data_IF_600558780675
#
_entry.id   IF_600558780675
#
_cell.length_a   1.000
_cell.length_b   1.000
_cell.length_c   1.000
_cell.angle_alpha   90.00
_cell.angle_beta   90.00
_cell.angle_gamma   90.00
#
_symmetry.space_group_name_H-M   'P 1'
#
loop_
_entity.id
_entity.type
_entity.pdbx_description
1 polymer ?
#
# COMPACT_ATOMS: atom_id res chain seq x y z
N UNK A 1 21.11 7.47 -16.62
CA UNK A 1 20.76 7.50 -15.56
C UNK A 1 20.99 8.86 -14.40
N UNK A 2 22.37 10.01 -15.10
CA UNK A 2 22.41 11.57 -14.34
C UNK A 2 21.47 12.01 -15.32
N UNK A 3 21.00 12.06 -16.60
CA UNK A 3 20.34 12.72 -17.20
C UNK A 3 18.89 12.77 -16.94
N UNK A 4 18.19 11.19 -16.27
CA UNK A 4 17.14 11.18 -15.50
C UNK A 4 17.11 11.87 -14.55
N UNK A 5 18.10 11.63 -13.29
CA UNK A 5 18.01 12.68 -12.30
C UNK A 5 18.64 13.99 -12.46
N UNK A 6 18.90 14.69 -13.64
CA UNK A 6 18.98 16.51 -13.73
C UNK A 6 17.58 16.51 -14.30
N UNK A 7 16.96 15.82 -14.90
CA UNK A 7 15.92 16.15 -15.56
C UNK A 7 14.03 16.23 -14.55
N UNK A 8 14.37 15.41 -13.60
CA UNK A 8 13.12 15.10 -12.51
C UNK A 8 13.73 16.01 -11.25
N UNK A 9 14.95 16.16 -11.23
CA UNK A 9 15.65 17.47 -10.17
C UNK A 9 15.44 18.77 -10.74
N UNK A 10 14.65 19.23 -11.80
CA UNK A 10 13.58 20.33 -12.11
C UNK A 10 12.65 20.22 -11.70
N UNK A 11 11.91 20.57 -11.03
CA UNK A 11 10.53 20.48 -10.68
C UNK A 11 9.36 21.22 -11.29
N UNK A 12 9.19 20.77 -12.64
CA UNK A 12 9.15 21.20 -13.95
C UNK A 12 7.83 19.67 -14.45
N UNK A 13 6.27 19.64 -13.76
CA UNK A 13 5.40 18.72 -14.08
C UNK A 13 5.54 18.01 -15.71
N UNK A 14 6.07 19.03 -16.54
CA UNK A 14 6.07 18.46 -17.86
C UNK A 14 7.08 17.76 -18.30
N UNK A 15 8.12 18.21 -17.57
CA UNK A 15 9.95 17.78 -17.64
C UNK A 15 9.60 16.24 -16.89
N UNK A 16 9.16 16.06 -15.72
CA UNK A 16 8.98 14.78 -15.12
C UNK A 16 8.00 14.24 -15.81
N UNK A 17 6.46 14.16 -16.38
CA UNK A 17 6.02 13.37 -16.78
C UNK A 17 6.81 13.16 -18.32
N UNK A 18 6.92 13.26 -18.85
CA UNK A 18 7.81 13.38 -20.15
C UNK A 18 9.05 12.38 -19.86
N UNK A 19 9.84 12.36 -18.60
CA UNK A 19 11.05 12.02 -18.53
C UNK A 19 10.51 10.23 -18.09
N UNK A 20 9.22 10.32 -17.20
CA UNK A 20 9.05 9.26 -16.59
C UNK A 20 7.93 8.29 -17.47
N UNK A 21 7.37 8.59 -18.47
CA UNK A 21 7.46 7.68 -19.77
C UNK A 21 7.92 7.52 -20.15
N UNK A 22 9.01 8.15 -20.92
CA UNK A 22 10.29 7.25 -21.35
C UNK A 22 10.69 6.20 -20.43
N UNK A 23 10.80 6.56 -19.06
CA UNK A 23 11.35 5.34 -18.03
C UNK A 23 10.40 4.08 -18.13
N UNK A 24 9.29 4.28 -18.23
CA UNK A 24 8.45 3.47 -18.54
C UNK A 24 8.16 2.47 -19.54
N UNK A 25 8.54 3.17 -21.05
CA UNK A 25 8.60 2.60 -22.17
C UNK A 25 10.10 2.18 -22.58
N UNK A 26 10.98 2.27 -21.77
CA UNK A 26 12.16 1.70 -21.57
C UNK A 26 12.31 0.14 -20.87
N UNK A 27 11.75 0.66 -19.59
CA UNK A 27 11.27 -0.85 -18.79
C UNK A 27 10.13 -1.59 -19.36
N UNK A 28 9.14 -1.48 -20.62
CA UNK A 28 8.09 -1.97 -20.92
C UNK A 28 8.85 -3.26 -22.26
N UNK A 29 10.06 -2.45 -23.02
CA UNK A 29 10.58 -2.90 -23.99
C UNK A 29 11.34 -3.59 -23.89
N UNK A 30 12.50 -3.40 -22.61
CA UNK A 30 13.49 -4.89 -21.74
C UNK A 30 12.80 -5.26 -20.75
N UNK A 31 11.26 -5.58 -20.28
CA UNK A 31 10.17 -6.68 -19.91
C UNK A 31 10.17 -7.57 -21.04
N UNK A 32 9.96 -6.80 -22.25
CA UNK A 32 9.26 -8.11 -22.85
C UNK A 32 10.68 -8.69 -24.49
N UNK A 33 11.87 -8.24 -24.01
CA UNK A 33 12.47 -8.84 -24.86
C UNK A 33 13.60 -10.13 -24.09
N UNK A 34 12.94 -10.33 -23.17
CA UNK A 34 13.00 -11.29 -21.90
C UNK A 34 14.42 -12.17 -22.23
N UNK A 35 15.75 -11.10 -22.23
CA UNK A 35 16.87 -11.58 -22.63
C UNK A 35 17.63 -11.26 -20.89
N UNK A 36 17.11 -9.87 -20.81
CA UNK A 36 18.19 -9.21 -19.63
C UNK A 36 16.95 -10.11 -18.46
N UNK A 37 15.78 -10.24 -18.66
CA UNK A 37 14.60 -10.94 -16.78
C UNK A 37 15.00 -11.78 -15.97
N UNK A 38 15.82 -12.50 -17.16
CA UNK A 38 16.75 -13.84 -16.47
C UNK A 38 18.06 -14.06 -15.16
N UNK A 39 18.79 -12.69 -15.24
CA UNK A 39 19.85 -12.44 -14.54
C UNK A 39 20.11 -11.40 -13.81
N UNK A 40 19.53 -9.84 -14.21
CA UNK A 40 19.25 -9.18 -13.33
C UNK A 40 18.36 -8.30 -13.21
N UNK A 41 18.03 -8.03 -12.27
CA UNK A 41 17.06 -6.61 -11.83
C UNK A 41 16.94 -5.39 -12.85
N UNK A 42 16.08 -5.04 -13.98
CA UNK A 42 16.31 -4.52 -14.39
C UNK A 42 16.67 -2.68 -14.40
N UNK A 43 18.02 -2.38 -14.49
CA UNK A 43 18.45 -1.03 -13.90
C UNK A 43 17.76 -0.20 -13.64
N UNK A 44 16.35 0.23 -14.63
CA UNK A 44 15.45 1.38 -14.96
C UNK A 44 14.54 1.14 -14.11
N UNK A 45 14.06 -0.05 -13.79
CA UNK A 45 13.41 -0.78 -12.38
C UNK A 45 13.41 -0.33 -11.41
N UNK A 46 14.86 -1.01 -10.85
CA UNK A 46 15.67 -0.73 -9.60
C UNK A 46 15.71 0.90 -9.66
N UNK A 47 16.09 2.11 -10.23
CA UNK A 47 15.94 2.87 -10.03
C UNK A 47 14.89 3.65 -9.84
N UNK A 48 13.62 3.20 -10.91
CA UNK A 48 12.32 3.88 -10.54
C UNK A 48 12.00 3.55 -8.40
N UNK A 49 12.32 2.24 -8.46
CA UNK A 49 11.94 1.97 -6.84
C UNK A 49 12.55 2.80 -5.97
N UNK A 50 14.56 2.98 -6.13
CA UNK A 50 14.80 3.86 -5.28
C UNK A 50 14.40 5.41 -5.32
N UNK A 51 14.09 5.52 -6.54
CA UNK A 51 13.70 7.14 -6.66
C UNK A 51 12.03 7.15 -6.12
N UNK A 52 11.00 6.38 -6.00
CA UNK A 52 10.13 6.49 -5.27
C UNK A 52 10.09 6.29 -3.61
N UNK A 53 11.15 5.58 -3.20
CA UNK A 53 11.36 5.55 -1.97
C UNK A 53 12.40 6.86 -1.03
N UNK A 54 13.02 7.30 -2.41
CA UNK A 54 14.31 8.48 -1.56
C UNK A 54 13.52 9.49 -2.36
N UNK A 55 13.00 10.03 -3.13
CA UNK A 55 12.34 11.22 -3.98
C UNK A 55 11.48 12.23 -2.65
N UNK A 56 11.38 13.72 -3.31
CA UNK A 56 10.69 14.17 -2.39
C UNK A 56 8.88 13.66 -2.72
N UNK A 57 7.87 14.66 -2.40
CA UNK A 57 6.69 13.68 -2.34
C UNK A 57 6.27 13.94 -3.63
N UNK A 58 6.72 15.13 -4.26
CA UNK A 58 5.92 14.97 -5.82
C UNK A 58 6.33 13.91 -6.42
N UNK A 59 8.09 13.59 -6.48
CA UNK A 59 8.53 12.46 -7.19
C UNK A 59 8.73 10.93 -6.61
N UNK A 60 7.98 10.73 -5.19
CA UNK A 60 7.27 9.89 -4.81
C UNK A 60 6.41 9.75 -5.18
N UNK A 61 4.92 10.69 -5.67
CA UNK A 61 3.79 9.80 -5.94
C UNK A 61 4.04 9.61 -7.70
N UNK A 62 4.80 10.19 -8.28
CA UNK A 62 4.79 10.12 -10.02
C UNK A 62 5.55 8.72 -9.68
N UNK A 63 6.70 8.47 -9.00
CA UNK A 63 7.06 7.00 -9.17
C UNK A 63 6.78 6.21 -8.93
N UNK A 64 5.55 6.16 -8.09
CA UNK A 64 4.28 5.43 -7.31
C UNK A 64 3.57 5.14 -8.14
N UNK A 65 3.03 6.12 -8.99
CA UNK A 65 2.03 6.17 -10.19
C UNK A 65 2.84 4.95 -11.41
N UNK A 66 3.91 5.19 -11.62
CA UNK A 66 4.18 4.63 -12.86
C UNK A 66 4.66 3.16 -12.24
N UNK A 67 4.60 2.72 -11.06
CA UNK A 67 4.84 1.52 -10.88
C UNK A 67 3.50 1.29 -10.68
N UNK A 68 2.75 1.48 -10.34
CA UNK A 68 0.95 0.92 -10.64
C UNK A 68 0.53 0.92 -12.15
N UNK A 69 1.21 1.85 -13.43
CA UNK A 69 1.20 1.79 -14.95
C UNK A 69 2.40 0.56 -15.05
N UNK A 70 2.98 0.11 -14.61
CA UNK A 70 3.62 -0.74 -15.31
C UNK A 70 3.11 -2.09 -14.89
N UNK A 71 2.63 -2.48 -13.46
CA UNK A 71 1.72 -3.65 -13.19
C UNK A 71 0.24 -3.77 -14.21
N UNK A 72 -0.41 -2.35 -13.95
CA UNK A 72 -1.91 -2.24 -15.07
C UNK A 72 -1.39 -2.84 -16.54
N UNK A 73 -0.24 -3.21 -16.95
CA UNK A 73 0.23 -2.71 -18.18
C UNK A 73 0.91 -4.49 -18.64
N UNK A 74 1.22 -5.15 -17.33
CA UNK A 74 1.26 -6.71 -17.68
C UNK A 74 2.10 -6.96 -17.56
N UNK A 75 3.50 -5.47 -17.40
CA UNK A 75 4.84 -5.72 -17.32
C UNK A 75 6.01 -6.32 -15.82
N UNK A 76 4.76 -6.35 -14.81
CA UNK A 76 5.43 -6.52 -13.67
C UNK A 76 3.66 -6.87 -12.78
N UNK A 77 4.38 -8.07 -11.74
CA UNK A 77 3.48 -8.96 -10.96
C UNK A 77 3.24 -8.13 -9.87
N UNK A 78 2.02 -8.02 -8.97
CA UNK A 78 1.37 -7.07 -8.22
C UNK A 78 2.05 -8.34 -7.06
N UNK A 79 2.39 -9.57 -7.14
CA UNK A 79 2.44 -9.68 -5.64
C UNK A 79 3.99 -9.63 -5.55
N UNK A 80 5.18 -9.80 -6.52
CA UNK A 80 6.16 -9.57 -6.86
C UNK A 80 6.64 -8.15 -6.10
N UNK A 81 5.97 -7.46 -7.02
CA UNK A 81 6.03 -5.69 -6.13
C UNK A 81 5.33 -5.49 -4.63
N UNK A 82 4.75 -5.80 -4.43
CA UNK A 82 4.62 -5.79 -3.27
C UNK A 82 5.12 -6.23 -2.08
N UNK A 83 5.65 -7.27 -2.63
CA UNK A 83 6.79 -8.35 -1.38
C UNK A 83 8.06 -7.31 -1.43
N UNK A 84 8.41 -6.92 -2.52
CA UNK A 84 9.93 -6.00 -2.84
C UNK A 84 9.43 -4.70 -2.18
N UNK A 85 8.44 -3.93 -2.05
CA UNK A 85 7.96 -2.59 -1.58
C UNK A 85 8.00 -3.00 -0.33
N UNK A 86 7.67 -4.18 0.86
CA UNK A 86 6.93 -4.50 1.75
C UNK A 86 8.54 -4.40 2.72
N UNK A 87 9.53 -4.94 2.19
CA UNK A 87 11.18 -5.08 2.39
C UNK A 87 11.63 -3.48 2.09
N UNK A 88 10.74 -2.47 1.53
CA UNK A 88 11.59 -1.06 1.29
C UNK A 88 11.04 -0.42 2.21
N UNK A 89 9.95 -0.88 3.27
CA UNK A 89 9.19 0.24 4.21
C UNK A 89 10.47 0.91 5.34
N UNK A 90 11.29 0.27 5.80
CA UNK A 90 12.33 0.79 7.23
C UNK A 90 13.15 1.76 5.98
N UNK A 91 13.55 1.88 4.71
CA UNK A 91 14.40 2.49 3.47
C UNK A 91 13.54 4.23 3.43
N UNK A 92 11.82 3.98 3.84
CA UNK A 92 10.57 5.10 2.93
C UNK A 92 11.04 6.49 3.61
N UNK A 93 11.62 7.41 3.34
CA UNK A 93 11.45 8.75 3.72
C UNK A 93 9.95 9.67 3.42
N UNK A 94 9.15 8.84 2.77
CA UNK A 94 7.55 8.93 2.23
C UNK A 94 6.60 7.89 2.59
N UNK A 95 6.47 8.09 3.57
CA UNK A 95 5.13 6.91 4.58
C UNK A 95 3.73 7.71 3.19
N UNK A 96 3.38 8.71 3.36
CA UNK A 96 2.47 8.80 2.53
C UNK A 96 2.28 8.33 1.20
N UNK A 97 3.17 8.29 0.45
CA UNK A 97 3.66 7.59 -0.90
C UNK A 97 3.26 6.10 -0.94
N UNK A 98 4.11 5.44 0.60
CA UNK A 98 4.21 4.41 0.55
C UNK A 98 3.19 3.63 1.23
N UNK A 99 2.58 4.45 1.67
CA UNK A 99 0.60 4.20 2.09
C UNK A 99 -0.17 3.69 1.20
N UNK A 100 -0.08 4.95 -0.19
CA UNK A 100 -0.74 4.74 -1.18
C UNK A 100 -0.61 3.67 -2.09
N UNK A 101 0.61 3.86 -2.66
CA UNK A 101 0.99 2.37 -3.59
C UNK A 101 0.85 1.13 -3.07
N UNK A 102 1.04 0.94 -1.74
CA UNK A 102 0.89 -0.52 -1.39
C UNK A 102 -1.01 -0.50 -1.34
N UNK A 103 -1.27 0.28 -0.41
CA UNK A 103 -2.56 0.35 -0.79
C UNK A 103 -3.48 -0.30 -1.97
N UNK A 104 -3.25 0.63 -2.95
CA UNK A 104 -3.25 0.81 -4.41
C UNK A 104 -3.28 -1.03 -4.76
N UNK A 105 -1.80 -1.48 -4.50
CA UNK A 105 -1.65 -2.75 -4.79
C UNK A 105 -2.54 -3.73 -4.01
N UNK A 106 -2.41 -3.76 -2.98
CA UNK A 106 -3.55 -4.60 -1.98
C UNK A 106 -4.74 -4.74 -2.82
N UNK A 107 -5.67 -3.26 -3.41
CA UNK A 107 -7.18 -3.89 -3.92
C UNK A 107 -6.80 -4.11 -5.25
N UNK A 108 -5.86 -4.11 -5.97
CA UNK A 108 -5.55 -4.23 -6.93
C UNK A 108 -5.58 -5.78 -7.27
N UNK A 109 -4.86 -6.43 -6.04
CA UNK A 109 -4.39 -8.30 -5.57
C UNK A 109 -5.99 -8.45 -5.50
N UNK A 110 -6.42 -8.19 -4.69
CA UNK A 110 -7.59 -8.44 -4.10
C UNK A 110 -8.75 -8.26 -5.56
N UNK A 111 -8.77 -7.35 -6.70
CA UNK A 111 -9.85 -7.58 -7.61
C UNK A 111 -9.39 -8.07 -8.79
N UNK A 112 -7.90 -8.98 -9.01
CA UNK A 112 -7.67 -10.38 -9.37
C UNK A 112 -8.17 -10.93 -9.31
N UNK A 113 -8.19 -11.70 -7.92
CA UNK A 113 -9.01 -12.65 -7.25
C UNK A 113 -10.13 -12.70 -6.90
N UNK A 114 -10.45 -11.70 -7.02
CA UNK A 114 -12.11 -11.37 -6.59
C UNK A 114 -13.14 -12.71 -7.56
N UNK A 115 -12.92 -13.01 -8.71
CA UNK A 115 -13.31 -13.99 -9.76
C UNK A 115 -12.94 -15.26 -8.97
N UNK A 116 -12.87 -15.64 -7.71
CA UNK A 116 -12.89 -17.25 -7.50
C UNK A 116 -13.22 -17.17 -6.36
N UNK A 117 -14.56 -16.99 -5.66
CA UNK A 117 -15.37 -17.02 -4.61
C UNK A 117 -15.05 -15.81 -3.43
N UNK A 118 -15.44 -15.68 -1.90
CA UNK A 118 -15.44 -15.34 -1.12
C UNK A 118 -13.83 -14.51 -0.91
N UNK A 119 -13.58 -13.33 -1.04
CA UNK A 119 -12.47 -12.87 -1.21
C UNK A 119 -11.75 -13.21 0.26
N UNK A 120 -10.29 -14.04 1.06
CA UNK A 120 -9.86 -14.36 1.84
C UNK A 120 -8.35 -13.52 1.96
N UNK A 121 -8.44 -12.45 3.00
CA UNK A 121 -7.02 -11.87 3.22
C UNK A 121 -5.55 -13.34 3.38
N UNK A 122 -4.93 -12.93 2.80
CA UNK A 122 -3.51 -13.28 2.49
C UNK A 122 -2.52 -12.96 4.11
N UNK A 123 -3.06 -11.99 4.54
CA UNK A 123 -2.29 -11.67 5.71
C UNK A 123 -2.73 -11.12 7.16
N UNK A 124 -1.90 -11.76 8.00
CA UNK A 124 -2.26 -11.91 9.49
C UNK A 124 -1.25 -10.55 10.09
N UNK A 125 -1.55 -10.96 11.44
CA UNK A 125 -0.98 -9.70 12.33
C UNK A 125 0.74 -10.09 12.22
N UNK A 126 1.03 -10.88 12.06
CA UNK A 126 3.06 -11.20 12.41
C UNK A 126 3.01 -11.82 10.78
N UNK A 127 2.93 -12.94 10.50
CA UNK A 127 3.43 -13.44 9.55
C UNK A 127 2.44 -14.30 8.38
N UNK A 128 2.11 -14.12 7.32
CA UNK A 128 2.64 -12.95 6.48
C UNK A 128 2.20 -11.56 6.86
N UNK A 129 2.93 -10.66 7.23
CA UNK A 129 2.34 -9.59 8.16
C UNK A 129 1.67 -8.49 7.33
N UNK A 130 0.49 -7.89 7.20
CA UNK A 130 -0.45 -7.27 6.53
C UNK A 130 0.54 -5.49 6.11
N UNK A 131 0.75 -5.50 5.02
CA UNK A 131 1.97 -4.30 4.37
C UNK A 131 1.62 -3.10 5.27
N UNK A 132 0.27 -2.51 5.95
CA UNK A 132 0.16 -1.21 6.50
C UNK A 132 0.65 -1.56 7.65
N UNK A 133 0.45 -2.84 8.35
CA UNK A 133 0.90 -2.76 9.75
C UNK A 133 2.61 -2.75 9.75
N UNK A 134 2.94 -3.02 8.79
CA UNK A 134 4.72 -3.28 8.37
C UNK A 134 5.11 -1.68 8.76
N UNK A 135 3.78 -0.66 7.79
CA UNK A 135 4.52 0.89 8.44
C UNK A 135 3.95 1.38 9.08
N UNK A 136 2.89 0.99 9.97
CA UNK A 136 2.63 1.58 11.16
C UNK A 136 3.62 1.58 12.33
N UNK A 137 4.56 -0.01 12.25
CA UNK A 137 5.36 -0.37 13.63
C UNK A 137 6.82 0.76 13.35
N UNK A 138 7.35 0.85 11.59
CA UNK A 138 8.47 1.85 11.98
C UNK A 138 8.03 2.88 11.82
N UNK A 139 6.72 3.65 11.45
CA UNK A 139 5.91 4.90 11.50
C UNK A 139 5.03 4.93 12.03
N UNK A 140 4.61 5.19 13.19
CA UNK A 140 3.47 5.13 14.21
C UNK A 140 3.08 6.63 13.89
N UNK A 141 3.29 7.61 13.47
CA UNK A 141 2.23 8.70 12.98
C UNK A 141 1.79 8.98 11.86
N UNK A 142 1.71 8.17 10.87
CA UNK A 142 1.60 7.71 9.63
C UNK A 142 0.20 7.02 9.73
N UNK A 143 -0.19 6.33 10.99
CA UNK A 143 -1.62 6.01 10.91
C UNK A 143 -3.15 7.30 10.85
N UNK A 144 -3.00 8.29 10.43
CA UNK A 144 -3.87 9.37 9.55
C UNK A 144 -3.93 9.54 8.54
N UNK A 145 -2.52 9.12 7.97
CA UNK A 145 -2.35 8.99 6.12
C UNK A 145 -3.41 7.56 5.85
N UNK A 146 -3.19 6.21 6.81
CA UNK A 146 -3.94 5.52 6.00
C UNK A 146 -5.12 5.72 6.59
N UNK A 147 -5.57 6.03 7.63
CA UNK A 147 -7.10 6.46 7.74
C UNK A 147 -7.90 7.25 6.91
N UNK A 148 -7.39 7.99 6.44
CA UNK A 148 -7.59 8.95 5.50
C UNK A 148 -7.65 8.48 3.95
N UNK A 149 -6.34 7.28 3.66
CA UNK A 149 -6.78 6.59 2.09
C UNK A 149 -8.13 5.62 2.23
N UNK A 150 -7.90 5.25 3.73
CA UNK A 150 -9.40 4.03 3.41
C UNK A 150 -11.09 4.53 3.41
N UNK A 151 -10.27 5.81 4.12
CA UNK A 151 -12.20 6.60 3.62
C UNK A 151 -12.33 7.08 2.43
N UNK A 152 -11.13 7.05 1.15
CA UNK A 152 -11.28 7.28 0.16
C UNK A 152 -11.54 6.30 -0.93
N UNK A 153 -11.24 4.70 -0.06
CA UNK A 153 -11.59 3.85 -0.80
C UNK A 153 -13.29 3.26 -0.92
N UNK A 154 -13.48 3.51 0.39
CA UNK A 154 -14.98 2.88 0.60
C UNK A 154 -15.88 4.27 0.40
N UNK A 155 -15.36 5.03 -0.25
CA UNK A 155 -16.20 6.02 -1.29
C UNK A 155 -17.13 5.47 -2.84
N UNK A 156 -17.54 4.16 -2.38
CA UNK A 156 -17.96 3.41 -3.82
C UNK A 156 -19.39 2.76 -2.98
N UNK A 157 -20.09 2.48 -4.09
CA UNK A 157 -21.52 2.13 -3.81
C UNK A 157 -21.46 0.20 -4.23
N UNK A 158 -20.45 0.02 -4.33
CA UNK A 158 -20.16 -1.38 -4.80
C UNK A 158 -19.85 -2.29 -2.92
N UNK A 159 -21.18 -2.89 -2.68
CA UNK A 159 -21.20 -3.42 -1.54
C UNK A 159 -20.47 -4.76 -0.96
N UNK A 160 -20.12 -5.71 -2.68
CA UNK A 160 -19.48 -6.68 -2.71
C UNK A 160 -17.89 -6.06 -2.49
N UNK A 161 -17.18 -4.91 -2.94
CA UNK A 161 -15.71 -4.37 -2.95
C UNK A 161 -15.83 -3.88 -1.52
N UNK A 162 -16.93 -3.75 -0.70
CA UNK A 162 -16.67 -3.18 0.59
C UNK A 162 -16.90 -3.88 1.46
N UNK A 163 -17.51 -5.46 1.29
CA UNK A 163 -16.89 -6.78 1.94
C UNK A 163 -15.61 -7.28 1.71
N UNK A 164 -15.30 -7.32 0.42
CA UNK A 164 -13.88 -7.63 0.42
C UNK A 164 -12.61 -6.85 0.71
N UNK A 165 -12.98 -5.24 1.17
CA UNK A 165 -12.10 -4.13 1.56
C UNK A 165 -11.95 -4.97 3.37
N UNK A 166 -13.39 -4.40 3.46
CA UNK A 166 -13.23 -5.07 5.45
C UNK A 166 -12.43 -6.50 6.02
N UNK A 167 -12.51 -7.51 4.66
CA UNK A 167 -11.80 -8.42 4.90
C UNK A 167 -10.41 -8.32 4.64
N UNK A 168 -9.94 -7.37 3.77
CA UNK A 168 -8.66 -7.14 3.28
C UNK A 168 -7.97 -6.74 4.79
N UNK A 169 -8.50 -5.48 5.02
CA UNK A 169 -7.96 -4.87 6.09
C UNK A 169 -8.47 -5.03 7.51
N UNK A 170 -8.97 -6.21 7.96
CA UNK A 170 -9.60 -6.58 8.92
C UNK A 170 -8.02 -6.53 10.09
N UNK A 171 -6.77 -7.52 9.29
CA UNK A 171 -5.66 -7.52 10.58
C UNK A 171 -4.86 -5.86 10.84
N UNK A 172 -5.29 -5.19 9.74
CA UNK A 172 -4.99 -3.96 10.33
C UNK A 172 -6.04 -3.01 11.38
N UNK A 173 -7.08 -3.72 11.25
CA UNK A 173 -8.27 -3.11 12.26
C UNK A 173 -7.85 -3.70 13.32
N UNK A 174 -7.69 -5.24 13.70
CA UNK A 174 -7.51 -6.07 14.58
C UNK A 174 -5.89 -5.43 15.10
N UNK A 175 -4.77 -4.80 14.69
CA UNK A 175 -4.04 -4.52 15.04
C UNK A 175 -3.84 -3.30 15.97
N UNK A 176 -4.53 -2.29 15.20
CA UNK A 176 -4.42 -0.53 15.75
C UNK A 176 -5.57 -0.91 17.28
N UNK A 177 -6.38 -1.64 17.07
CA UNK A 177 -7.60 -1.92 17.93
C UNK A 177 -7.03 -2.59 19.64
N UNK A 178 -6.04 -3.73 19.00
CA UNK A 178 -5.71 -5.07 19.58
C UNK A 178 -3.89 -4.70 20.13
N UNK A 179 -3.49 -3.47 19.43
CA UNK A 179 -1.68 -3.53 19.61
C UNK A 179 -1.19 -3.49 20.81
N UNK A 180 -0.96 -4.87 21.23
CA UNK A 180 -0.18 -5.35 22.22
C UNK A 180 0.77 -4.43 23.03
N UNK A 181 1.57 -3.93 21.97
CA UNK A 181 2.57 -2.66 22.66
C UNK A 181 2.24 -1.44 23.10
N UNK A 182 0.81 -1.13 22.82
CA UNK A 182 0.36 -0.06 23.20
C UNK A 182 1.31 0.87 22.64
N UNK A 183 1.53 1.07 21.33
CA UNK A 183 2.12 2.08 20.69
C UNK A 183 1.37 3.15 20.17
N UNK A 184 0.06 2.45 20.10
CA UNK A 184 -1.07 2.97 19.04
C UNK A 184 -1.37 4.43 20.21
N UNK A 185 -1.67 5.59 19.84
CA UNK A 185 -2.65 6.83 20.47
C UNK A 185 -3.82 6.45 20.77
N UNK A 186 -4.56 6.74 21.74
CA UNK A 186 -5.84 6.43 22.20
C UNK A 186 -7.15 7.16 21.20
N UNK A 187 -6.56 8.23 20.85
CA UNK A 187 -7.28 8.82 19.53
C UNK A 187 -6.97 8.67 18.34
N UNK A 188 -5.81 7.53 17.69
CA UNK A 188 -6.05 6.64 16.81
C UNK A 188 -6.96 6.00 16.47
N UNK A 189 -7.25 5.26 17.72
CA UNK A 189 -8.36 3.63 17.97
C UNK A 189 -9.40 4.47 17.79
N UNK A 190 -9.84 5.95 18.66
CA UNK A 190 -11.28 6.07 18.56
C UNK A 190 -11.62 6.52 17.44
N UNK A 191 -10.69 7.57 16.50
CA UNK A 191 -10.93 7.45 14.61
C UNK A 191 -10.73 6.49 13.81
N UNK A 192 -10.24 5.38 14.06
CA UNK A 192 -10.46 3.89 13.57
C UNK A 192 -11.74 3.18 13.87
N UNK A 193 -11.90 3.39 15.30
CA UNK A 193 -13.29 3.20 15.39
C UNK A 193 -14.40 3.76 15.25
N UNK A 194 -14.41 5.17 15.05
CA UNK A 194 -15.65 5.92 14.28
C UNK A 194 -15.47 5.36 12.69
N UNK A 195 -14.88 5.26 12.27
CA UNK A 195 -14.57 5.00 10.70
C UNK A 195 -15.40 3.24 10.75
N UNK A 196 -14.86 2.44 11.47
CA UNK A 196 -15.64 1.10 11.31
C UNK A 196 -17.52 0.87 11.61
N UNK A 197 -17.93 1.56 12.49
CA UNK A 197 -19.32 2.22 12.93
C UNK A 197 -19.90 3.10 12.12
N UNK A 198 -19.27 3.29 10.73
CA UNK A 198 -19.92 4.68 9.84
C UNK A 198 -21.05 3.67 9.16
N UNK A 199 -22.36 3.75 8.84
CA UNK A 199 -23.15 2.72 8.11
C UNK A 199 -22.67 2.27 6.99
N UNK A 200 -21.61 2.80 5.86
CA UNK A 200 -21.20 2.61 4.72
C UNK A 200 -20.53 1.68 4.39
N UNK A 201 -19.47 1.56 5.81
CA UNK A 201 -18.86 0.49 5.74
C UNK A 201 -18.68 -0.60 6.74
N UNK A 202 -19.91 -0.24 8.03
CA UNK A 202 -20.15 -1.19 9.23
C UNK A 202 -20.31 -2.86 9.10
N UNK A 203 -19.49 -3.39 9.09
CA UNK A 203 -20.00 -4.69 9.66
C UNK A 203 -19.59 -5.11 10.56
N UNK A 204 -20.57 -5.80 11.33
CA UNK A 204 -21.26 -6.07 12.81
C UNK A 204 -20.50 -7.48 13.38
N UNK A 205 -19.89 -8.29 12.23
CA UNK A 205 -19.24 -9.50 12.31
C UNK A 205 -17.79 -9.16 12.30
N UNK A 206 -17.49 -8.45 11.58
CA UNK A 206 -15.88 -7.71 12.07
C UNK A 206 -15.60 -7.12 13.38
N UNK A 207 -16.39 -6.36 13.99
CA UNK A 207 -16.72 -5.02 14.90
C UNK A 207 -16.25 -6.35 16.34
N UNK A 208 -17.19 -7.16 16.01
CA UNK A 208 -17.75 -8.23 16.98
C UNK A 208 -16.55 -9.04 17.03
N UNK A 209 -15.85 -9.73 16.02
CA UNK A 209 -14.28 -10.03 16.28
C UNK A 209 -13.30 -9.54 16.73
N UNK A 210 -13.20 -7.97 16.54
CA UNK A 210 -12.27 -7.03 17.03
C UNK A 210 -12.56 -6.86 18.43
N UNK A 211 -14.01 -6.91 19.10
CA UNK A 211 -13.92 -6.78 20.59
C UNK A 211 -14.09 -8.16 21.34
N UNK A 212 -13.79 -9.19 20.48
CA UNK A 212 -13.49 -10.47 21.04
C UNK A 212 -12.30 -10.52 21.54
N UNK A 213 -11.40 -9.98 20.92
CA UNK A 213 -9.89 -9.98 20.79
C UNK A 213 -9.25 -8.92 21.73
N UNK A 214 -10.06 -8.06 22.17
CA UNK A 214 -9.88 -6.67 23.01
C UNK A 214 -9.41 -7.34 24.32
N UNK A 215 -8.29 -7.46 24.92
CA UNK A 215 -8.19 -7.75 26.35
C UNK A 215 -8.21 -6.86 27.31
N UNK A 216 -9.79 -7.33 27.98
CA UNK A 216 -10.42 -6.84 29.12
C UNK A 216 -9.29 -6.97 30.34
N UNK A 217 -8.22 -5.62 30.49
CA UNK A 217 -7.41 -5.40 31.58
C UNK A 217 -8.59 -5.99 33.13
N UNK A 218 -8.64 -6.82 33.62
CA UNK A 218 -9.04 -6.77 34.70
C UNK A 218 -8.29 -5.80 35.66
N UNK A 219 -8.18 -5.03 35.58
CA UNK A 219 -7.88 -4.04 37.32
C UNK A 219 -8.43 -4.75 38.07
N UNK A 220 -7.23 -5.80 38.89
CA UNK A 220 -7.74 -6.12 40.02
C UNK A 220 -6.95 -5.45 41.17
#
# INVERSE_FOLDING_TARGET
MEEYERKLSINNPVLMAKTMSALIETIQEKVRDKSDFKKKEIAELKYLKEKFINADPNGCIISGKALIYLIKSGSLEVSRITSELVAMVPFAKNYRGMIMVLSDLLVMDLLLKRNQDKYICPFNLVIPQHPLITILIQNSDSWLDILNYLRSLYQTDDKILIENLNELFAPLYKYVMCDPFLKTPEYCRSKFLQFLVDEKQCNLELIGNILAWLQCSRKI
#
